data_IF_369679982979
#
_entry.id   IF_369679982979
#
_cell.length_a   1.000
_cell.length_b   1.000
_cell.length_c   1.000
_cell.angle_alpha   90.00
_cell.angle_beta   90.00
_cell.angle_gamma   90.00
#
_symmetry.space_group_name_H-M   'P 1'
#
loop_
_entity.id
_entity.type
_entity.pdbx_description
1 polymer ?
#
# COMPACT_ATOMS: atom_id res chain seq x y z
N UNK A 1 -25.08 -27.80 -4.10
CA UNK A 1 -24.89 -26.60 -3.28
C UNK A 1 -25.53 -25.65 -2.44
N UNK A 2 -24.77 -25.37 -1.36
CA UNK A 2 -25.11 -24.74 -0.08
C UNK A 2 -24.51 -23.87 0.16
N UNK A 3 -24.70 -22.52 -0.13
CA UNK A 3 -23.86 -21.56 -0.57
C UNK A 3 -23.87 -20.62 -1.54
N UNK A 4 -25.13 -20.33 -2.33
CA UNK A 4 -24.90 -19.32 -3.03
C UNK A 4 -25.69 -17.98 -2.98
N UNK A 5 -25.37 -17.63 -2.07
CA UNK A 5 -25.77 -15.92 -1.37
C UNK A 5 -27.25 -15.82 -1.56
N UNK A 6 -27.97 -17.02 -1.55
CA UNK A 6 -29.64 -16.94 -1.24
C UNK A 6 -30.10 -17.66 -0.23
N UNK A 7 -31.22 -17.21 0.72
CA UNK A 7 -32.18 -18.23 1.20
C UNK A 7 -33.60 -18.48 1.10
N UNK A 8 -34.29 -18.72 1.57
CA UNK A 8 -35.84 -18.98 1.57
C UNK A 8 -36.27 -18.03 2.31
N UNK A 9 -37.14 -17.03 2.55
CA UNK A 9 -37.85 -16.06 3.07
C UNK A 9 -38.38 -16.36 4.58
N UNK A 10 -38.51 -17.80 4.23
CA UNK A 10 -38.70 -18.13 5.94
C UNK A 10 -37.29 -18.82 6.57
N UNK A 11 -36.57 -19.13 5.86
CA UNK A 11 -34.91 -19.03 6.54
C UNK A 11 -34.09 -18.34 6.71
N UNK A 12 -34.41 -16.85 6.33
CA UNK A 12 -34.35 -15.57 6.68
C UNK A 12 -34.75 -14.82 7.80
N UNK A 13 -36.32 -15.23 7.94
CA UNK A 13 -37.04 -14.63 9.36
C UNK A 13 -36.44 -15.63 10.62
N UNK A 14 -36.49 -16.71 10.01
CA UNK A 14 -35.39 -17.31 11.14
C UNK A 14 -34.29 -17.17 11.93
N UNK A 15 -33.62 -16.68 10.88
CA UNK A 15 -32.40 -16.30 10.90
C UNK A 15 -32.00 -14.91 12.24
N UNK A 16 -33.02 -14.25 11.72
CA UNK A 16 -33.36 -13.20 12.28
C UNK A 16 -33.73 -13.57 13.59
N UNK A 17 -34.65 -13.81 14.04
CA UNK A 17 -35.30 -14.30 15.17
C UNK A 17 -34.32 -15.55 16.17
N UNK A 18 -33.39 -15.88 15.31
CA UNK A 18 -32.50 -17.02 16.23
C UNK A 18 -31.14 -16.00 16.59
N UNK A 19 -30.94 -15.02 15.82
CA UNK A 19 -30.28 -14.18 16.28
C UNK A 19 -30.42 -13.27 17.49
N UNK A 20 -31.93 -13.07 18.05
CA UNK A 20 -32.46 -11.94 19.01
C UNK A 20 -32.50 -10.71 17.98
N UNK A 21 -33.21 -10.62 16.82
CA UNK A 21 -33.13 -9.60 16.07
C UNK A 21 -34.59 -9.77 15.71
N UNK A 22 -35.29 -9.01 16.69
CA UNK A 22 -37.26 -8.69 16.62
C UNK A 22 -37.16 -7.62 15.55
N UNK A 23 -37.09 -7.67 14.19
CA UNK A 23 -38.02 -6.87 13.46
C UNK A 23 -39.20 -7.03 13.63
N UNK A 24 -40.19 -5.42 13.28
CA UNK A 24 -41.81 -5.45 13.35
C UNK A 24 -41.64 -6.14 11.90
N UNK A 25 -43.15 -6.21 11.15
CA UNK A 25 -43.72 -6.70 9.89
C UNK A 25 -43.38 -5.82 8.92
N UNK A 26 -43.22 -4.72 8.97
CA UNK A 26 -42.92 -3.71 7.76
C UNK A 26 -41.49 -3.51 7.55
N UNK A 27 -41.01 -3.88 8.64
CA UNK A 27 -39.42 -4.03 8.52
C UNK A 27 -38.68 -5.19 7.84
N UNK A 28 -39.31 -6.26 8.35
CA UNK A 28 -38.97 -7.67 7.71
C UNK A 28 -39.53 -7.73 5.96
N UNK A 29 -41.04 -6.92 5.81
CA UNK A 29 -41.35 -6.79 4.05
C UNK A 29 -40.88 -5.68 3.72
N UNK A 30 -39.87 -4.43 4.41
CA UNK A 30 -38.76 -3.65 3.70
C UNK A 30 -37.94 -4.18 3.29
N UNK A 31 -36.84 -4.84 4.29
CA UNK A 31 -36.08 -6.14 3.60
C UNK A 31 -36.40 -7.00 2.77
N UNK A 32 -37.63 -7.70 2.75
CA UNK A 32 -38.12 -8.86 1.46
C UNK A 32 -37.90 -8.03 0.06
N UNK A 33 -38.52 -6.85 0.51
CA UNK A 33 -38.30 -6.62 -0.94
C UNK A 33 -37.44 -5.75 -1.51
N UNK A 34 -36.17 -5.27 -0.79
CA UNK A 34 -35.16 -4.96 -0.82
C UNK A 34 -34.27 -6.02 -1.68
N UNK A 35 -34.06 -6.99 -0.73
CA UNK A 35 -33.34 -8.02 -0.86
C UNK A 35 -33.90 -9.61 -1.26
N UNK A 36 -34.87 -9.53 -2.08
CA UNK A 36 -35.64 -11.09 -2.66
C UNK A 36 -35.65 -10.56 -3.93
N UNK A 37 -34.78 -11.48 -4.91
CA UNK A 37 -35.29 -11.70 -6.44
C UNK A 37 -35.68 -12.82 -6.72
N UNK A 38 -35.17 -13.57 -7.99
CA UNK A 38 -36.41 -14.59 -8.46
C UNK A 38 -35.43 -16.19 -7.57
N UNK A 39 -34.55 -16.25 -7.10
CA UNK A 39 -33.60 -17.32 -5.99
C UNK A 39 -34.32 -16.87 -4.50
N UNK A 40 -34.66 -16.19 -4.49
CA UNK A 40 -35.08 -16.33 -2.78
C UNK A 40 -34.48 -14.78 -2.03
N UNK A 41 -33.96 -14.87 -0.80
CA UNK A 41 -33.40 -13.77 0.03
C UNK A 41 -31.82 -13.28 -0.32
N UNK A 42 -31.29 -12.47 -0.70
CA UNK A 42 -30.11 -12.46 -1.28
C UNK A 42 -29.27 -11.95 -0.15
N UNK A 43 -28.71 -12.59 0.99
CA UNK A 43 -28.23 -12.43 2.01
C UNK A 43 -26.59 -11.79 1.79
N UNK A 44 -26.04 -11.96 0.56
CA UNK A 44 -24.43 -11.58 0.54
C UNK A 44 -24.42 -10.11 -0.23
N UNK A 45 -25.90 -9.52 -0.50
CA UNK A 45 -25.99 -8.06 -0.56
C UNK A 45 -26.58 -8.00 0.82
N UNK A 46 -27.26 -7.93 1.42
CA UNK A 46 -27.80 -7.38 2.49
C UNK A 46 -26.44 -7.53 3.70
N UNK A 47 -25.50 -8.85 4.21
CA UNK A 47 -24.57 -8.28 4.82
C UNK A 47 -23.65 -7.29 3.79
N UNK A 48 -23.05 -6.98 2.85
CA UNK A 48 -22.60 -6.43 2.26
C UNK A 48 -22.87 -4.84 2.75
N UNK A 49 -23.57 -4.28 2.55
CA UNK A 49 -24.88 -2.75 2.95
C UNK A 49 -24.98 -2.91 4.76
N UNK A 50 -24.78 -3.79 5.67
CA UNK A 50 -25.32 -4.21 7.02
C UNK A 50 -23.78 -3.95 7.85
N UNK A 51 -22.75 -4.77 7.25
CA UNK A 51 -21.23 -4.70 7.76
C UNK A 51 -20.64 -3.42 7.57
N UNK A 52 -20.20 -2.88 8.94
CA UNK A 52 -19.58 -1.62 8.98
C UNK A 52 -18.02 -1.89 7.87
N UNK A 53 -17.88 -1.55 7.12
CA UNK A 53 -16.86 -1.60 6.32
C UNK A 53 -15.49 -1.99 7.15
N UNK A 54 -14.81 -2.74 7.36
CA UNK A 54 -13.88 -2.68 8.62
C UNK A 54 -12.58 -1.77 7.72
N UNK A 55 -12.31 -0.64 8.31
CA UNK A 55 -11.35 0.02 8.26
C UNK A 55 -9.64 -1.00 7.84
N UNK A 56 -9.56 -1.02 6.44
CA UNK A 56 -8.41 -1.35 5.84
C UNK A 56 -7.89 -0.27 6.16
N UNK A 57 -6.41 -0.39 6.89
CA UNK A 57 -5.34 0.44 6.71
C UNK A 57 -4.76 0.44 5.57
N UNK A 58 -4.73 1.36 4.82
CA UNK A 58 -3.93 1.65 3.55
C UNK A 58 -2.78 1.08 3.34
N UNK A 59 -2.55 0.26 2.17
CA UNK A 59 -0.91 -0.34 1.90
C UNK A 59 0.07 0.67 1.86
N UNK A 60 -0.65 1.77 1.33
CA UNK A 60 0.36 3.10 1.16
C UNK A 60 0.98 3.36 2.20
N UNK A 61 0.47 3.08 3.56
CA UNK A 61 1.15 3.47 4.89
C UNK A 61 2.41 2.42 5.29
N UNK A 62 2.55 1.18 4.71
CA UNK A 62 3.54 0.67 4.91
C UNK A 62 4.14 0.59 3.67
N UNK A 63 4.06 0.85 2.71
CA UNK A 63 5.01 1.22 1.57
C UNK A 63 5.74 2.71 1.90
N UNK A 64 4.91 3.72 2.26
CA UNK A 64 5.31 5.42 2.60
C UNK A 64 6.39 4.68 3.61
N UNK A 65 6.42 4.17 4.45
CA UNK A 65 7.11 3.67 5.40
C UNK A 65 8.38 2.99 5.43
N UNK A 66 8.26 2.33 4.34
CA UNK A 66 9.60 1.42 3.79
C UNK A 66 10.41 2.22 2.55
N UNK A 67 9.73 3.27 2.11
CA UNK A 67 10.40 4.07 0.77
C UNK A 67 11.12 5.11 2.03
N UNK A 68 11.02 5.52 3.09
CA UNK A 68 11.22 6.44 4.25
C UNK A 68 12.84 5.89 4.51
N UNK A 69 12.66 4.40 5.47
CA UNK A 69 13.75 3.71 5.79
C UNK A 69 14.93 3.57 4.51
N UNK A 70 14.15 3.14 3.20
CA UNK A 70 15.58 2.79 2.18
C UNK A 70 16.26 4.40 1.80
N UNK A 71 15.08 5.67 1.78
CA UNK A 71 16.16 6.59 1.77
C UNK A 71 16.67 7.56 2.36
N UNK A 72 16.51 7.22 4.00
CA UNK A 72 17.38 7.20 5.09
C UNK A 72 18.89 6.40 4.88
N UNK A 73 18.56 4.82 4.32
CA UNK A 73 19.98 4.40 4.28
C UNK A 73 20.89 5.31 3.72
N UNK A 74 21.66 6.21 5.16
CA UNK A 74 22.73 7.40 4.27
C UNK A 74 23.67 6.06 3.74
N UNK A 75 24.02 6.61 2.51
CA UNK A 75 24.84 6.01 1.33
C UNK A 75 26.27 6.33 1.98
N UNK A 76 26.84 6.14 2.67
CA UNK A 76 27.88 5.98 3.24
C UNK A 76 28.75 5.50 1.94
N UNK A 77 29.04 7.12 1.49
CA UNK A 77 30.18 7.46 -0.21
C UNK A 77 31.32 6.96 0.85
N UNK A 78 31.67 5.86 0.81
CA UNK A 78 32.92 5.61 0.95
C UNK A 78 33.95 5.85 -0.89
N UNK A 79 34.58 6.85 -0.59
CA UNK A 79 35.59 7.26 -2.10
C UNK A 79 35.10 8.80 -2.40
N UNK A 80 34.89 9.81 -0.88
CA UNK A 80 35.39 11.33 -1.03
C UNK A 80 36.79 11.31 -1.27
N UNK A 81 37.52 10.20 -0.61
CA UNK A 81 39.07 10.11 -0.61
C UNK A 81 40.18 9.86 -2.18
N UNK A 82 39.22 9.46 -2.91
CA UNK A 82 39.92 9.48 -4.00
C UNK A 82 39.38 10.28 -5.46
N UNK A 83 38.90 11.48 -4.84
CA UNK A 83 39.14 12.21 -5.54
C UNK A 83 40.37 13.07 -5.62
N UNK A 84 41.46 12.73 -6.40
CA UNK A 84 43.28 13.32 -6.23
C UNK A 84 43.34 14.52 -6.33
N UNK A 85 43.23 15.46 -5.80
CA UNK A 85 43.47 17.08 -5.70
C UNK A 85 44.12 17.45 -6.45
N UNK A 86 43.66 18.22 -7.78
CA UNK A 86 43.42 18.37 -9.08
C UNK A 86 45.11 19.57 -8.96
N UNK A 87 45.18 20.62 -7.60
CA UNK A 87 46.07 21.27 -7.44
C UNK A 87 47.45 20.45 -7.11
N UNK A 88 47.12 19.32 -7.10
CA UNK A 88 48.62 18.44 -6.51
C UNK A 88 49.27 18.03 -8.01
N UNK A 89 48.05 17.78 -8.69
CA UNK A 89 48.25 17.07 -10.43
C UNK A 89 48.97 18.23 -10.84
N UNK A 90 48.17 19.43 -10.86
CA UNK A 90 48.39 20.58 -11.90
C UNK A 90 49.86 20.99 -11.23
N UNK A 91 50.50 20.76 -10.01
CA UNK A 91 51.78 21.27 -9.83
C UNK A 91 52.92 20.03 -10.05
N UNK A 92 52.26 19.10 -9.99
CA UNK A 92 53.29 18.35 -10.43
C UNK A 92 53.65 18.22 -12.13
N UNK A 93 52.63 18.28 -12.85
CA UNK A 93 52.83 18.92 -14.28
C UNK A 93 53.78 19.67 -14.83
N UNK A 94 53.79 20.76 -13.72
CA UNK A 94 53.98 22.25 -14.06
C UNK A 94 55.41 21.98 -13.63
N UNK A 95 55.93 21.53 -12.71
CA UNK A 95 56.93 21.72 -12.02
C UNK A 95 58.00 20.37 -12.91
N UNK A 96 57.14 19.43 -13.59
CA UNK A 96 58.04 18.80 -14.66
C UNK A 96 58.23 19.57 -16.09
N UNK A 97 56.82 20.48 -16.87
CA UNK A 97 57.37 21.45 -17.46
C UNK A 97 58.31 22.24 -17.24
N UNK A 98 58.36 22.74 -16.23
CA UNK A 98 59.47 23.83 -16.19
C UNK A 98 61.00 23.79 -15.83
N UNK A 99 60.89 22.15 -15.83
CA UNK A 99 62.58 21.21 -15.56
C UNK A 99 62.91 21.02 -16.98
N UNK A 100 61.72 20.58 -17.71
CA UNK A 100 62.00 20.16 -18.88
C UNK A 100 62.75 21.78 -19.97
N UNK A 101 62.15 22.87 -19.61
CA UNK A 101 62.10 23.71 -20.16
C UNK A 101 63.54 24.68 -19.86
N UNK A 102 64.15 24.34 -18.79
CA UNK A 102 65.61 24.62 -17.82
C UNK A 102 66.37 23.85 -18.63
N UNK A 103 66.45 22.54 -18.75
CA UNK A 103 66.68 21.74 -19.74
C UNK A 103 67.58 22.09 -20.71
N UNK A 104 66.77 22.46 -21.67
CA UNK A 104 66.44 23.11 -23.24
C UNK A 104 67.09 24.24 -23.47
N UNK A 105 67.39 24.95 -22.55
CA UNK A 105 68.03 26.24 -22.20
C UNK A 105 69.27 26.59 -22.04
N UNK A 106 69.93 25.29 -21.67
CA UNK A 106 71.50 25.00 -21.30
C UNK A 106 71.87 24.29 -22.56
#
# INVERSE_FOLDING_TARGET
>A
SHNNGHVSRAQFRQCLLSNGLLSSNEELYALEQRYNDELGFNYFWFLKEVEPNRYEEPLYNAYSEEMKRLNCRETKRKNLDRERNIVEILAKIKGHVSLLEAERAT
#
